data_IF_820581840776
#
_entry.id   IF_820581840776
#
_cell.length_a   1.000
_cell.length_b   1.000
_cell.length_c   1.000
_cell.angle_alpha   90.00
_cell.angle_beta   90.00
_cell.angle_gamma   90.00
#
_symmetry.space_group_name_H-M   'P 1'
#
loop_
_entity.id
_entity.type
_entity.pdbx_description
1 polymer ?
#
# COMPACT_ATOMS: atom_id res chain seq x y z
N UNK A 1 16.71 79.94 -10.77
CA UNK A 1 17.69 78.91 -11.23
C UNK A 1 16.75 77.75 -10.79
N UNK A 2 16.01 76.74 -11.80
CA UNK A 2 15.71 75.05 -11.34
C UNK A 2 15.05 74.74 -10.57
N UNK A 3 14.05 74.63 -10.50
CA UNK A 3 12.54 73.89 -9.92
C UNK A 3 12.51 72.53 -10.32
N UNK A 4 13.16 71.61 -9.33
CA UNK A 4 13.09 70.01 -9.74
C UNK A 4 12.15 69.78 -8.86
N UNK A 5 10.87 69.39 -10.12
CA UNK A 5 9.77 68.99 -9.50
C UNK A 5 9.89 67.42 -8.96
N UNK A 6 9.76 67.09 -8.03
CA UNK A 6 9.74 65.65 -7.35
C UNK A 6 8.36 65.19 -7.88
N UNK A 7 7.98 64.26 -8.91
CA UNK A 7 6.29 63.97 -9.49
C UNK A 7 6.66 62.56 -8.38
N UNK A 8 5.64 62.57 -7.20
CA UNK A 8 5.37 61.38 -6.07
C UNK A 8 4.17 60.90 -6.93
N UNK A 9 4.85 59.16 -7.59
CA UNK A 9 3.83 58.30 -8.16
C UNK A 9 2.92 58.02 -7.08
N UNK A 10 1.97 57.91 -6.72
CA UNK A 10 1.16 57.19 -5.91
C UNK A 10 0.63 55.94 -6.84
N UNK A 11 0.96 54.91 -5.93
CA UNK A 11 0.70 53.75 -5.73
C UNK A 11 -0.86 53.55 -5.36
N UNK A 12 -1.61 53.46 -5.80
CA UNK A 12 -3.15 53.01 -5.88
C UNK A 12 -3.21 51.44 -5.34
N UNK A 13 -3.10 51.26 -3.87
CA UNK A 13 -3.43 49.83 -3.27
C UNK A 13 -4.96 49.63 -3.65
N UNK A 14 -5.39 48.70 -4.60
CA UNK A 14 -6.76 48.38 -4.49
C UNK A 14 -6.55 46.98 -3.71
N UNK A 15 -7.69 47.37 -2.31
CA UNK A 15 -8.23 46.68 -1.26
C UNK A 15 -9.50 45.86 -1.98
N UNK A 16 -9.14 44.86 -2.58
CA UNK A 16 -10.22 43.68 -2.82
C UNK A 16 -11.21 43.10 -1.98
N UNK A 17 -12.40 43.31 -1.57
CA UNK A 17 -12.94 43.02 -0.39
C UNK A 17 -13.04 41.90 -0.60
N UNK A 18 -12.89 40.60 -0.06
CA UNK A 18 -13.33 39.40 0.08
C UNK A 18 -14.38 39.56 0.78
N UNK A 19 -15.83 38.91 -0.35
CA UNK A 19 -17.18 38.49 -0.27
C UNK A 19 -16.73 37.16 0.62
N UNK A 20 -17.18 37.49 2.25
CA UNK A 20 -17.08 36.15 2.87
C UNK A 20 -18.35 35.28 2.39
N UNK A 21 -18.06 34.26 1.70
CA UNK A 21 -19.14 33.09 1.11
C UNK A 21 -19.07 32.11 2.69
N UNK A 22 -20.65 32.64 2.84
CA UNK A 22 -21.27 32.16 4.35
C UNK A 22 -21.19 30.49 3.55
N UNK A 23 -20.62 29.48 4.70
CA UNK A 23 -20.95 27.99 4.54
C UNK A 23 -22.27 27.62 4.67
N UNK A 24 -23.14 27.64 3.81
CA UNK A 24 -24.16 27.07 3.26
C UNK A 24 -24.44 25.76 4.35
N UNK A 25 -25.12 25.82 5.63
CA UNK A 25 -25.20 24.06 6.00
C UNK A 25 -26.00 23.37 5.26
N UNK A 26 -25.35 21.93 4.90
CA UNK A 26 -25.54 21.08 3.94
C UNK A 26 -27.34 20.55 4.70
N UNK A 27 -28.57 20.30 3.94
CA UNK A 27 -29.66 19.96 4.54
C UNK A 27 -29.20 18.05 4.66
N UNK A 28 -29.15 17.91 5.57
CA UNK A 28 -29.26 16.87 6.17
C UNK A 28 -30.48 15.92 5.26
N UNK A 29 -30.53 14.85 4.54
CA UNK A 29 -31.44 13.93 4.24
C UNK A 29 -31.77 13.22 5.00
N UNK A 30 -32.97 13.59 5.32
CA UNK A 30 -33.93 13.51 6.73
C UNK A 30 -33.56 11.50 6.65
N UNK A 31 -33.34 11.00 7.42
CA UNK A 31 -33.45 9.54 7.38
C UNK A 31 -34.64 8.83 7.44
N UNK A 32 -34.72 7.72 6.44
CA UNK A 32 -36.13 7.17 6.45
C UNK A 32 -36.93 6.50 7.93
N UNK A 33 -38.01 7.49 8.69
CA UNK A 33 -38.58 6.96 9.86
C UNK A 33 -38.96 6.05 9.58
N UNK A 34 -38.36 4.45 9.79
CA UNK A 34 -38.94 3.54 9.84
C UNK A 34 -40.09 3.09 10.87
N UNK A 35 -41.28 2.79 9.56
CA UNK A 35 -43.30 2.52 10.74
C UNK A 35 -42.29 1.36 11.29
N UNK A 36 -43.10 0.73 12.45
CA UNK A 36 -43.22 -0.51 13.25
C UNK A 36 -44.07 -1.35 12.59
N UNK A 37 -43.84 -2.27 11.77
CA UNK A 37 -44.66 -3.47 12.32
C UNK A 37 -45.10 -3.94 10.57
N UNK A 38 -44.45 -5.06 9.87
CA UNK A 38 -44.46 -6.16 9.32
C UNK A 38 -43.56 -7.07 9.13
N UNK A 39 -43.71 -8.01 9.95
CA UNK A 39 -42.48 -9.37 9.90
C UNK A 39 -42.97 -10.12 8.71
N UNK A 40 -43.23 -9.59 7.13
CA UNK A 40 -43.12 -10.65 6.41
C UNK A 40 -41.94 -11.02 5.85
N UNK A 41 -41.67 -12.53 6.23
CA UNK A 41 -40.50 -12.81 5.80
C UNK A 41 -40.34 -12.76 4.11
N UNK A 42 -40.31 -12.01 3.53
CA UNK A 42 -39.97 -12.26 2.00
C UNK A 42 -38.31 -12.27 1.99
N UNK A 43 -37.66 -13.44 1.38
CA UNK A 43 -36.35 -13.14 1.22
C UNK A 43 -36.21 -12.31 0.14
N UNK A 44 -35.43 -10.91 0.96
CA UNK A 44 -34.33 -10.44 0.36
C UNK A 44 -33.28 -10.76 -0.71
N UNK A 45 -34.49 -11.33 -2.02
CA UNK A 45 -33.34 -11.23 -3.13
C UNK A 45 -33.47 -9.69 -3.85
N UNK A 46 -33.00 -8.50 -3.02
CA UNK A 46 -32.67 -7.34 -3.23
C UNK A 46 -31.73 -7.52 -4.02
N UNK A 47 -31.67 -8.09 -5.56
CA UNK A 47 -30.67 -7.50 -6.52
C UNK A 47 -30.43 -6.09 -5.98
N UNK A 48 -28.36 -6.00 -6.08
CA UNK A 48 -28.09 -4.94 -5.47
C UNK A 48 -28.30 -4.07 -6.62
N UNK A 49 -28.95 -2.77 -6.62
CA UNK A 49 -29.04 -1.97 -7.84
C UNK A 49 -28.29 -2.31 -8.75
N UNK A 50 -28.17 -2.02 -10.24
CA UNK A 50 -27.36 -2.25 -11.09
C UNK A 50 -26.38 -0.79 -11.05
N UNK A 51 -25.35 -0.58 -10.48
CA UNK A 51 -24.35 0.46 -9.77
C UNK A 51 -23.92 0.41 -8.37
N UNK A 52 -24.30 -0.92 -7.13
CA UNK A 52 -23.94 -0.69 -6.30
C UNK A 52 -22.75 -1.10 -5.51
N UNK A 53 -22.01 -1.74 -7.14
CA UNK A 53 -20.12 -1.57 -6.49
C UNK A 53 -19.90 -1.17 -7.87
N UNK A 54 -19.09 0.59 -7.36
CA UNK A 54 -18.54 0.94 -8.47
C UNK A 54 -17.44 -0.02 -9.33
N UNK A 55 -16.83 0.88 -10.24
CA UNK A 55 -16.02 0.03 -11.42
C UNK A 55 -14.26 0.26 -10.52
N UNK A 56 -14.17 -0.25 -10.80
CA UNK A 56 -12.39 -0.83 -9.83
C UNK A 56 -12.35 -0.97 -8.46
N UNK A 57 -14.04 -1.75 -8.05
CA UNK A 57 -13.42 -2.57 -7.22
C UNK A 57 -12.77 -3.84 -7.35
N UNK A 58 -11.94 -4.21 -6.19
CA UNK A 58 -11.47 -5.48 -6.45
C UNK A 58 -11.94 -6.66 -5.19
N UNK A 59 -12.20 -7.31 -5.62
CA UNK A 59 -12.85 -8.41 -4.36
C UNK A 59 -12.00 -9.92 -4.38
N UNK A 60 -11.84 -10.30 -3.42
CA UNK A 60 -11.68 -11.59 -3.09
C UNK A 60 -12.69 -12.80 -3.83
N UNK A 61 -12.10 -13.08 -4.85
CA UNK A 61 -13.03 -14.57 -5.70
C UNK A 61 -13.14 -16.25 -5.04
N UNK A 62 -13.96 -16.54 -5.04
CA UNK A 62 -13.44 -18.42 -4.91
C UNK A 62 -14.23 -18.79 -5.95
N UNK A 63 -13.36 -18.59 -6.77
CA UNK A 63 -13.75 -19.75 -8.00
C UNK A 63 -12.84 -19.76 -9.21
N UNK A 64 -13.06 -20.37 -10.64
CA UNK A 64 -12.13 -20.30 -11.76
C UNK A 64 -12.85 -19.98 -12.80
N UNK A 65 -14.38 -19.35 -12.78
CA UNK A 65 -15.09 -18.79 -13.62
C UNK A 65 -15.60 -17.67 -13.48
N UNK A 66 -14.83 -16.33 -13.85
CA UNK A 66 -14.96 -14.81 -13.63
C UNK A 66 -16.70 -14.63 -13.93
N UNK A 67 -17.40 -14.06 -13.21
CA UNK A 67 -18.70 -13.94 -13.68
C UNK A 67 -18.82 -12.68 -14.63
N UNK A 68 -20.24 -12.61 -15.15
CA UNK A 68 -20.10 -11.28 -16.21
C UNK A 68 -19.85 -10.15 -15.25
N UNK A 69 -19.16 -8.73 -17.06
CA UNK A 69 -19.00 -7.89 -15.94
C UNK A 69 -18.12 -7.72 -14.40
N UNK A 70 -16.96 -8.76 -14.71
CA UNK A 70 -15.87 -8.63 -13.95
C UNK A 70 -14.85 -8.84 -14.39
N UNK A 71 -13.44 -8.84 -13.98
CA UNK A 71 -12.09 -9.03 -14.66
C UNK A 71 -11.20 -9.72 -13.83
N UNK A 72 -10.47 -10.74 -14.13
CA UNK A 72 -9.38 -11.26 -13.30
C UNK A 72 -8.29 -9.88 -13.12
N UNK A 73 -7.72 -10.03 -11.80
CA UNK A 73 -6.42 -9.09 -11.62
C UNK A 73 -5.40 -9.53 -12.05
N UNK A 74 -4.98 -9.95 -13.06
CA UNK A 74 -3.62 -10.27 -13.99
C UNK A 74 -2.52 -9.92 -14.44
N UNK A 75 -3.14 -8.53 -13.95
CA UNK A 75 -2.13 -7.07 -14.87
C UNK A 75 -2.60 -7.27 -16.67
N UNK A 76 -3.56 -7.70 -17.21
CA UNK A 76 -3.64 -7.00 -18.30
C UNK A 76 -5.03 -6.06 -18.55
N UNK A 77 -4.79 -5.61 -19.44
CA UNK A 77 -5.68 -4.27 -20.10
C UNK A 77 -7.08 -5.06 -20.58
N UNK A 78 -8.16 -4.48 -19.77
CA UNK A 78 -9.07 -5.29 -20.33
C UNK A 78 -9.91 -4.46 -21.80
N UNK A 79 -10.68 -5.22 -21.94
CA UNK A 79 -11.57 -4.79 -23.28
C UNK A 79 -12.28 -3.14 -23.51
N UNK A 80 -12.37 -3.13 -21.71
CA UNK A 80 -12.74 -1.47 -21.91
C UNK A 80 -11.38 -0.49 -21.83
N UNK A 81 -10.12 -1.07 -22.24
CA UNK A 81 -9.31 -0.31 -21.69
C UNK A 81 -8.51 0.03 -20.48
N UNK A 82 -8.94 -0.21 -19.28
CA UNK A 82 -8.35 -0.43 -17.93
C UNK A 82 -7.72 -1.23 -18.05
N UNK A 83 -6.36 -0.89 -17.42
CA UNK A 83 -5.51 -2.06 -16.82
C UNK A 83 -5.39 -2.58 -15.47
N UNK A 84 -5.75 -3.94 -15.21
CA UNK A 84 -6.16 -4.32 -14.03
C UNK A 84 -4.94 -4.66 -13.51
N UNK A 85 -4.60 -4.47 -11.48
CA UNK A 85 -3.01 -4.58 -11.06
C UNK A 85 -2.93 -6.52 -11.16
N UNK A 86 -1.59 -7.03 -11.11
CA UNK A 86 -1.31 -8.43 -11.04
C UNK A 86 -1.62 -8.49 -9.48
N UNK A 87 -2.54 -9.42 -9.06
CA UNK A 87 -2.48 -9.61 -7.81
C UNK A 87 -2.37 -11.00 -7.87
N UNK A 88 -1.53 -11.92 -8.86
CA UNK A 88 -1.31 -13.39 -8.12
C UNK A 88 -0.19 -13.30 -7.72
N UNK A 89 -0.21 -14.22 -6.66
CA UNK A 89 1.08 -14.68 -5.45
C UNK A 89 1.00 -13.45 -4.77
N UNK A 90 0.09 -12.59 -4.21
CA UNK A 90 0.65 -10.70 -3.60
C UNK A 90 -0.68 -10.81 -2.66
N UNK A 91 -0.15 -10.44 -1.64
CA UNK A 91 -0.53 -10.22 -0.38
C UNK A 91 -1.18 -8.63 -0.94
N UNK A 92 -2.53 -8.17 -0.63
CA UNK A 92 -2.66 -6.57 -0.97
C UNK A 92 -2.44 -5.48 0.09
N UNK A 93 -1.43 -4.70 0.23
CA UNK A 93 -0.72 -3.53 0.63
C UNK A 93 -1.31 -2.42 0.83
N UNK A 94 -2.11 -1.69 2.02
CA UNK A 94 -2.43 0.06 1.52
C UNK A 94 -1.30 0.52 0.78
N UNK A 95 -1.79 1.55 0.28
CA UNK A 95 -0.83 2.71 -0.46
C UNK A 95 -0.75 3.87 0.62
N UNK A 96 0.20 4.13 0.63
CA UNK A 96 0.44 5.71 1.00
C UNK A 96 0.97 6.88 0.15
N UNK A 97 0.53 6.96 -0.49
CA UNK A 97 0.99 8.09 -1.54
C UNK A 97 2.10 9.14 -1.80
N UNK A 98 2.55 9.01 0.10
CA UNK A 98 3.63 9.74 -0.16
C UNK A 98 4.80 9.17 -0.22
N UNK A 99 4.79 7.40 0.16
CA UNK A 99 6.03 6.54 -0.05
C UNK A 99 5.86 5.83 -1.74
N UNK A 100 4.83 5.64 -2.15
CA UNK A 100 4.67 4.77 -3.32
C UNK A 100 3.24 4.90 -4.21
N UNK A 101 3.15 4.33 -5.28
CA UNK A 101 2.41 4.43 -6.49
C UNK A 101 1.20 3.65 -6.55
N UNK A 102 -0.19 3.64 -7.05
CA UNK A 102 -1.05 2.59 -7.62
C UNK A 102 -0.52 1.43 -8.26
N UNK A 103 -0.21 0.50 -7.56
CA UNK A 103 0.09 -0.82 -7.88
C UNK A 103 1.20 -0.72 -8.45
N UNK A 104 2.34 -0.30 -7.49
CA UNK A 104 3.64 -0.56 -7.11
C UNK A 104 4.19 -2.51 -6.45
N UNK A 105 4.44 -3.29 -6.84
CA UNK A 105 5.03 -4.24 -6.21
C UNK A 105 6.58 -4.53 -5.69
N UNK A 106 6.01 -4.86 -4.02
CA UNK A 106 7.55 -5.82 -3.79
C UNK A 106 7.49 -7.00 -3.10
N UNK A 107 8.23 -6.87 -2.12
CA UNK A 107 8.37 -8.56 -1.43
C UNK A 107 8.80 -9.46 -2.31
N UNK A 108 9.18 -10.97 -1.79
CA UNK A 108 9.60 -12.06 -2.05
C UNK A 108 9.62 -13.07 -1.06
N UNK A 109 9.12 -14.34 -2.10
CA UNK A 109 8.35 -15.16 -0.74
C UNK A 109 9.45 -15.66 0.15
N UNK A 110 10.87 -15.72 -0.34
CA UNK A 110 11.66 -16.24 0.48
C UNK A 110 13.33 -15.10 0.52
N UNK A 111 13.57 -14.56 1.36
CA UNK A 111 15.08 -13.97 1.45
C UNK A 111 15.88 -14.83 2.29
N UNK A 112 17.22 -14.30 2.08
CA UNK A 112 18.75 -14.74 2.38
C UNK A 112 19.25 -14.27 3.76
N UNK A 113 19.52 -14.70 4.79
CA UNK A 113 19.94 -13.69 5.49
C UNK A 113 21.42 -13.69 5.36
N UNK A 114 22.08 -12.64 6.09
CA UNK A 114 23.54 -13.01 5.84
C UNK A 114 24.00 -12.66 7.25
N UNK A 115 25.05 -13.55 7.86
CA UNK A 115 25.55 -13.88 9.10
C UNK A 115 27.11 -12.54 8.84
N UNK A 116 26.97 -12.47 9.63
CA UNK A 116 29.15 -11.18 9.79
C UNK A 116 29.37 -11.71 11.16
N UNK A 117 30.62 -13.14 11.04
CA UNK A 117 31.56 -12.89 11.99
C UNK A 117 32.02 -11.81 12.65
N UNK A 118 32.49 -11.53 13.83
CA UNK A 118 33.15 -10.19 14.10
C UNK A 118 34.83 -11.10 13.71
N UNK A 119 35.52 -9.43 13.21
CA UNK A 119 36.56 -10.34 13.13
C UNK A 119 38.05 -10.63 14.50
N UNK A 120 38.93 -10.96 14.05
CA UNK A 120 39.76 -11.61 14.95
C UNK A 120 40.01 -10.07 16.22
N UNK A 121 39.97 -10.98 17.73
CA UNK A 121 40.08 -9.97 18.64
C UNK A 121 41.33 -9.35 18.79
N UNK A 122 41.63 -8.39 19.75
CA UNK A 122 42.53 -6.84 19.54
C UNK A 122 43.83 -7.71 19.66
N UNK A 123 45.07 -7.03 18.83
CA UNK A 123 46.05 -7.34 18.77
C UNK A 123 47.11 -7.04 19.96
N UNK A 124 46.86 -7.67 21.43
CA UNK A 124 47.23 -7.43 22.46
C UNK A 124 47.21 -8.56 23.12
N UNK A 125 47.74 -9.52 22.99
CA UNK A 125 48.65 -10.26 23.75
C UNK A 125 49.37 -11.55 23.04
N UNK A 126 50.69 -11.80 23.21
CA UNK A 126 51.17 -12.90 23.00
C UNK A 126 51.03 -14.16 23.28
N UNK A 127 49.86 -15.23 22.67
CA UNK A 127 49.58 -16.47 23.05
C UNK A 127 51.17 -17.32 22.77
N UNK A 128 51.12 -17.80 23.48
CA UNK A 128 52.36 -19.39 23.47
C UNK A 128 51.57 -20.16 23.02
N UNK A 129 51.96 -20.63 22.01
CA UNK A 129 51.60 -22.03 21.81
C UNK A 129 52.25 -22.95 22.36
N UNK A 130 52.40 -23.81 23.55
CA UNK A 130 52.61 -24.69 24.27
C UNK A 130 52.99 -26.16 22.71
N UNK A 131 53.79 -27.09 23.01
CA UNK A 131 53.44 -28.20 22.19
C UNK A 131 52.89 -29.26 22.68
N UNK A 132 51.92 -29.36 23.60
CA UNK A 132 51.19 -30.87 24.29
C UNK A 132 49.51 -30.84 23.98
N UNK A 133 49.15 -29.46 23.41
CA UNK A 133 47.44 -29.19 23.29
C UNK A 133 47.62 -29.14 21.60
N UNK A 134 46.53 -29.81 21.27
CA UNK A 134 45.67 -29.49 19.44
C UNK A 134 44.73 -28.30 19.86
N UNK A 135 44.96 -27.23 20.81
CA UNK A 135 44.32 -26.33 20.84
C UNK A 135 44.08 -25.56 19.37
N UNK A 136 42.92 -25.56 19.10
CA UNK A 136 42.21 -24.97 17.78
C UNK A 136 42.96 -23.28 17.68
N UNK A 137 43.74 -23.11 16.80
CA UNK A 137 44.70 -21.85 16.69
C UNK A 137 43.59 -21.03 16.41
N UNK A 138 44.12 -19.37 16.43
CA UNK A 138 43.46 -18.09 16.22
C UNK A 138 43.31 -18.48 14.30
N UNK A 139 43.98 -18.70 13.96
CA UNK A 139 43.67 -19.32 12.64
C UNK A 139 42.79 -19.81 11.76
N UNK A 140 41.74 -20.62 12.69
CA UNK A 140 40.63 -21.62 11.55
C UNK A 140 39.42 -20.69 11.70
N UNK A 141 38.98 -21.36 10.62
CA UNK A 141 37.46 -20.38 10.23
C UNK A 141 36.22 -20.95 10.68
N UNK A 142 35.51 -20.35 11.49
CA UNK A 142 34.11 -21.19 11.43
C UNK A 142 33.30 -20.78 9.94
N UNK A 143 32.51 -22.18 9.96
CA UNK A 143 31.70 -21.79 8.81
C UNK A 143 30.13 -21.48 9.23
N UNK A 144 29.68 -19.93 9.28
CA UNK A 144 28.50 -20.23 9.32
C UNK A 144 27.56 -20.40 7.93
N UNK A 145 26.83 -21.45 8.02
CA UNK A 145 25.51 -21.66 6.95
C UNK A 145 24.38 -20.95 7.67
N UNK A 146 23.56 -20.20 6.75
CA UNK A 146 22.40 -19.36 7.18
C UNK A 146 21.45 -19.52 5.81
N UNK A 147 20.58 -21.08 5.94
CA UNK A 147 19.70 -21.65 5.04
C UNK A 147 18.51 -20.33 4.67
N UNK A 148 18.05 -19.99 3.45
CA UNK A 148 16.77 -19.06 3.15
C UNK A 148 15.54 -19.48 4.29
N UNK A 149 14.93 -18.89 4.49
CA UNK A 149 13.39 -19.03 5.69
C UNK A 149 12.17 -18.44 4.61
N UNK A 150 11.08 -19.36 4.42
CA UNK A 150 9.76 -18.89 4.25
C UNK A 150 9.04 -18.44 5.53
N UNK A 151 8.58 -17.14 5.30
CA UNK A 151 7.90 -16.83 6.49
C UNK A 151 6.29 -16.33 6.13
N UNK A 152 5.96 -17.38 4.61
CA UNK A 152 3.69 -17.69 4.93
C UNK A 152 3.03 -17.93 5.33
N UNK A 153 2.30 -17.50 6.68
CA UNK A 153 1.35 -18.58 7.43
C UNK A 153 0.92 -19.13 6.72
N UNK A 154 0.34 -20.32 7.47
CA UNK A 154 -0.77 -21.14 6.71
C UNK A 154 -2.01 -20.26 5.89
N UNK A 155 -1.97 -20.89 4.41
CA UNK A 155 -2.92 -19.65 3.94
C UNK A 155 -3.88 -20.35 2.31
N UNK A 156 -5.05 -19.82 2.48
CA UNK A 156 -5.96 -19.81 1.03
C UNK A 156 -5.84 -19.71 0.00
N UNK A 157 -5.57 -19.82 -1.25
CA UNK A 157 -5.53 -18.97 -2.58
C UNK A 157 -7.07 -18.35 -2.77
N UNK A 158 -7.42 -17.57 -3.08
CA UNK A 158 -8.15 -16.97 -3.66
C UNK A 158 -8.32 -16.22 -4.72
N UNK A 159 -9.09 -16.59 -5.98
CA UNK A 159 -8.78 -15.19 -6.85
C UNK A 159 -9.08 -13.82 -6.54
N UNK A 160 -8.45 -12.54 -7.44
CA UNK A 160 -8.92 -11.52 -7.07
C UNK A 160 -9.48 -10.78 -8.37
N UNK A 161 -10.63 -10.65 -8.56
CA UNK A 161 -11.61 -10.04 -9.65
C UNK A 161 -11.80 -8.50 -9.16
N UNK A 162 -11.85 -7.66 -10.45
CA UNK A 162 -12.14 -6.36 -10.17
C UNK A 162 -13.37 -5.85 -11.42
N UNK A 163 -14.25 -5.05 -10.92
CA UNK A 163 -15.58 -4.86 -11.25
C UNK A 163 -14.86 -4.19 -12.79
N UNK A 164 -16.10 -4.05 -13.94
CA UNK A 164 -15.60 -3.79 -15.06
C UNK A 164 -16.55 -2.01 -14.94
#
# INVERSE_FOLDING_TARGET
MSHRRATFLAFLAAAGLATVVACRPAAEPAAPTAAPGDSATAPATAALPAGAVPSGVIVAFYGTVVPEGWVLCDGRTTARGVTTPDLRNRFIFGLDPATGAVGERGGAASHTHTARTGGPREKDEKIESGDDEHAANDGHTHEVSVDAAQHLPPYVKLAYIMKE
#
